data_IF_871734164263
#
_entry.id   IF_871734164263
#
_cell.length_a   1.000
_cell.length_b   1.000
_cell.length_c   1.000
_cell.angle_alpha   90.00
_cell.angle_beta   90.00
_cell.angle_gamma   90.00
#
_symmetry.space_group_name_H-M   'P 1'
#
loop_
_entity.id
_entity.type
_entity.pdbx_description
1 polymer ?
#
# COMPACT_ATOMS: atom_id res chain seq x y z
N UNK A 1 -26.60 -3.69 -42.04
CA UNK A 1 -25.64 -2.62 -41.34
C UNK A 1 -25.53 -3.31 -40.10
N UNK A 2 -23.87 -3.99 -40.15
CA UNK A 2 -23.59 -4.14 -39.01
C UNK A 2 -22.93 -3.08 -38.39
N UNK A 3 -23.10 -2.65 -36.95
CA UNK A 3 -22.77 -1.98 -36.18
C UNK A 3 -21.34 -2.24 -36.25
N UNK A 4 -20.63 -1.39 -36.43
CA UNK A 4 -18.68 -1.73 -35.92
C UNK A 4 -18.75 -1.36 -34.24
N UNK A 5 -18.59 -2.57 -33.77
CA UNK A 5 -18.08 -2.37 -32.58
C UNK A 5 -16.70 -1.62 -32.73
N UNK A 6 -16.88 -0.30 -32.37
CA UNK A 6 -15.77 0.48 -31.82
C UNK A 6 -14.61 -0.54 -30.83
N UNK A 7 -13.23 -0.45 -31.03
CA UNK A 7 -12.36 -1.73 -30.08
C UNK A 7 -12.62 -0.97 -28.65
N UNK A 8 -12.90 -1.50 -27.28
CA UNK A 8 -12.83 -1.06 -26.30
C UNK A 8 -11.33 -0.73 -26.29
N UNK A 9 -10.78 0.50 -26.10
CA UNK A 9 -9.71 0.85 -26.05
C UNK A 9 -9.46 -0.14 -24.36
N UNK A 10 -8.46 -1.11 -24.19
CA UNK A 10 -8.74 -2.17 -22.97
C UNK A 10 -7.88 -0.90 -21.78
N UNK A 11 -9.08 -1.03 -21.28
CA UNK A 11 -8.84 -0.21 -19.78
C UNK A 11 -7.62 -1.05 -19.05
N UNK A 12 -6.88 -0.41 -18.56
CA UNK A 12 -5.79 -1.39 -17.12
C UNK A 12 -7.07 -2.08 -16.32
N UNK A 13 -7.04 -3.04 -15.93
CA UNK A 13 -7.90 -3.91 -15.28
C UNK A 13 -6.93 -3.26 -13.65
N UNK A 14 -8.31 -3.13 -12.21
CA UNK A 14 -7.32 -2.69 -11.21
C UNK A 14 -8.16 -3.52 -10.46
N UNK A 15 -7.75 -4.11 -9.24
CA UNK A 15 -8.69 -4.91 -8.38
C UNK A 15 -8.28 -4.31 -7.03
N UNK A 16 -8.88 -3.55 -6.17
CA UNK A 16 -9.17 -3.03 -5.44
C UNK A 16 -9.45 -3.58 -3.80
N UNK A 17 -8.82 -4.00 -2.73
CA UNK A 17 -9.00 -4.89 -1.70
C UNK A 17 -9.04 -4.22 -0.41
N UNK A 18 -9.86 -3.90 0.21
CA UNK A 18 -9.65 -2.96 1.71
C UNK A 18 -11.13 -3.62 2.37
N UNK A 19 -11.29 -3.81 3.71
CA UNK A 19 -12.50 -4.11 4.59
C UNK A 19 -13.45 -2.61 4.83
N UNK A 20 -12.30 -1.42 4.93
CA UNK A 20 -12.87 -0.34 4.82
C UNK A 20 -13.76 -0.10 3.23
N UNK A 21 -15.42 0.18 3.41
CA UNK A 21 -16.27 -0.28 2.43
C UNK A 21 -16.14 1.53 1.93
N UNK A 22 -15.88 2.05 2.78
CA UNK A 22 -15.84 3.76 2.69
C UNK A 22 -14.89 4.17 1.38
N UNK A 23 -13.37 3.71 2.14
CA UNK A 23 -12.38 3.69 1.78
C UNK A 23 -12.37 3.44 -0.18
N UNK A 24 -12.32 2.17 0.00
CA UNK A 24 -12.70 1.13 -0.71
C UNK A 24 -13.40 1.63 -2.17
N UNK A 25 -14.75 1.91 -1.59
CA UNK A 25 -15.42 2.39 -3.16
C UNK A 25 -15.24 3.91 -3.65
N UNK A 26 -14.69 4.83 -2.56
CA UNK A 26 -13.97 6.15 -3.05
C UNK A 26 -12.50 6.14 -3.77
N UNK A 27 -12.09 4.72 -3.27
CA UNK A 27 -10.64 4.31 -4.50
C UNK A 27 -11.28 4.01 -5.77
N UNK A 28 -12.27 3.12 -5.73
CA UNK A 28 -12.74 2.79 -6.55
C UNK A 28 -13.14 3.68 -7.96
N UNK A 29 -13.88 4.56 -7.42
CA UNK A 29 -14.80 5.70 -8.09
C UNK A 29 -13.46 6.80 -8.56
N UNK A 30 -12.48 6.73 -7.80
CA UNK A 30 -11.54 8.10 -8.37
C UNK A 30 -10.81 6.84 -9.29
N UNK A 31 -10.50 5.72 -9.03
CA UNK A 31 -9.12 5.23 -10.45
C UNK A 31 -10.50 4.82 -11.60
N UNK A 32 -11.73 4.70 -11.50
CA UNK A 32 -12.76 4.75 -12.62
C UNK A 32 -12.51 5.88 -13.18
N UNK A 33 -12.64 6.97 -12.69
CA UNK A 33 -12.80 8.65 -13.10
C UNK A 33 -11.23 8.79 -13.95
N UNK A 34 -10.33 7.86 -13.73
CA UNK A 34 -9.14 8.10 -14.39
C UNK A 34 -8.70 6.88 -15.41
N UNK A 35 -9.94 6.21 -16.10
CA UNK A 35 -9.91 5.19 -17.21
C UNK A 35 -9.75 4.12 -16.55
N UNK A 36 -9.21 3.93 -15.74
CA UNK A 36 -9.07 2.25 -15.33
C UNK A 36 -10.42 2.02 -15.03
N UNK A 37 -10.14 -0.15 -14.93
CA UNK A 37 -11.58 -1.16 -14.76
C UNK A 37 -11.45 -1.08 -13.64
N UNK A 38 -11.62 -0.66 -12.21
CA UNK A 38 -11.52 -0.90 -10.70
C UNK A 38 -12.65 -1.39 -10.50
N UNK A 39 -12.57 -2.46 -10.05
CA UNK A 39 -13.59 -3.50 -9.26
C UNK A 39 -12.75 -3.61 -7.61
N UNK A 40 -13.85 -3.88 -6.71
CA UNK A 40 -13.42 -3.90 -5.01
C UNK A 40 -14.16 -4.81 -4.47
N UNK A 41 -13.26 -5.75 -3.91
CA UNK A 41 -13.10 -6.51 -2.93
C UNK A 41 -13.35 -6.55 -1.32
N UNK A 42 -14.43 -7.43 -0.19
CA UNK A 42 -14.22 -6.61 0.76
C UNK A 42 -13.36 -7.24 1.72
N UNK A 43 -12.79 -8.53 1.29
CA UNK A 43 -11.65 -9.75 1.85
C UNK A 43 -10.78 -10.17 0.73
N UNK A 44 -9.98 -11.21 1.63
CA UNK A 44 -9.19 -12.23 0.50
C UNK A 44 -10.50 -13.32 -0.15
N UNK A 45 -11.30 -13.68 0.19
CA UNK A 45 -11.66 -14.77 -0.72
C UNK A 45 -12.55 -14.52 -1.74
N UNK A 46 -13.59 -13.24 -1.44
CA UNK A 46 -14.19 -12.30 -2.72
C UNK A 46 -13.15 -11.90 -3.63
N UNK A 47 -11.70 -11.45 -3.33
CA UNK A 47 -10.75 -10.72 -4.04
C UNK A 47 -10.07 -12.20 -4.70
N UNK A 48 -9.79 -13.64 -3.88
CA UNK A 48 -8.93 -14.53 -5.19
C UNK A 48 -10.12 -14.98 -6.05
N UNK A 49 -11.67 -15.16 -5.55
CA UNK A 49 -12.59 -15.51 -6.15
C UNK A 49 -12.76 -14.65 -7.79
N UNK A 50 -13.10 -13.14 -7.50
CA UNK A 50 -12.77 -12.24 -8.55
C UNK A 50 -11.43 -12.69 -9.18
N UNK A 51 -10.71 -12.62 -8.82
CA UNK A 51 -8.88 -12.78 -9.77
C UNK A 51 -9.46 -14.45 -10.43
N UNK A 52 -9.83 -15.11 -9.97
CA UNK A 52 -9.79 -16.37 -10.86
C UNK A 52 -10.80 -16.29 -11.70
N UNK A 53 -11.85 -15.53 -12.00
CA UNK A 53 -12.74 -15.06 -12.90
C UNK A 53 -12.09 -14.02 -14.39
N UNK A 54 -11.05 -12.89 -13.52
CA UNK A 54 -10.92 -12.32 -14.61
C UNK A 54 -9.28 -12.30 -13.92
N UNK A 55 -8.31 -12.02 -14.29
CA UNK A 55 -6.72 -11.80 -13.38
C UNK A 55 -7.16 -10.29 -14.05
N UNK A 56 -6.88 -9.94 -12.32
CA UNK A 56 -6.39 -8.08 -12.54
C UNK A 56 -5.00 -8.23 -13.29
N UNK A 57 -4.61 -6.59 -13.91
CA UNK A 57 -3.63 -6.23 -14.30
C UNK A 57 -2.76 -5.57 -13.26
N UNK A 58 -3.36 -5.01 -12.24
CA UNK A 58 -3.49 -4.42 -11.00
C UNK A 58 -4.08 -4.64 -9.89
N UNK A 59 -3.63 -4.43 -8.45
CA UNK A 59 -4.08 -4.91 -7.38
C UNK A 59 -3.47 -3.94 -5.95
N UNK A 60 -4.45 -3.23 -5.55
CA UNK A 60 -4.01 -2.35 -4.24
C UNK A 60 -4.91 -2.93 -3.57
N UNK A 61 -3.98 -3.72 -2.06
CA UNK A 61 -4.56 -4.74 -1.44
C UNK A 61 -4.29 -3.93 0.00
N UNK A 62 -5.04 -3.86 0.78
CA UNK A 62 -5.05 -3.64 2.23
C UNK A 62 -4.38 -4.68 3.13
N UNK A 63 -2.79 -4.56 3.82
CA UNK A 63 -2.51 -5.57 4.63
C UNK A 63 -3.57 -6.12 6.09
N UNK A 64 -4.03 -4.98 6.82
CA UNK A 64 -4.55 -5.18 7.98
C UNK A 64 -6.82 -5.36 7.57
N UNK A 65 -6.77 -6.51 7.14
CA UNK A 65 -8.37 -6.95 7.01
C UNK A 65 -8.58 -7.92 8.12
N UNK A 66 -10.13 -7.48 7.88
CA UNK A 66 -10.84 -8.57 9.13
C UNK A 66 -10.38 -9.93 8.88
N UNK A 67 -10.31 -10.91 9.92
CA UNK A 67 -10.06 -12.50 9.20
C UNK A 67 -8.96 -13.07 8.99
N UNK A 68 -8.16 -12.29 7.77
CA UNK A 68 -7.24 -12.83 6.72
C UNK A 68 -6.28 -11.72 6.42
N UNK A 69 -4.95 -12.52 6.32
CA UNK A 69 -4.22 -11.52 6.05
C UNK A 69 -4.04 -10.99 4.49
N UNK A 70 -3.68 -9.48 4.43
CA UNK A 70 -3.50 -9.30 2.73
C UNK A 70 -2.10 -9.97 2.41
N UNK A 71 -0.99 -10.10 3.17
CA UNK A 71 0.21 -10.95 2.85
C UNK A 71 -0.37 -12.12 2.03
N UNK A 72 -1.25 -12.99 2.55
CA UNK A 72 -1.90 -14.24 1.90
C UNK A 72 -2.55 -13.96 0.66
N UNK A 73 -3.17 -13.03 0.60
CA UNK A 73 -4.01 -12.44 -0.67
C UNK A 73 -2.81 -11.94 -1.55
N UNK A 74 -1.38 -11.12 -1.19
CA UNK A 74 -0.34 -11.41 -2.45
C UNK A 74 0.31 -12.43 -3.14
N UNK A 75 0.08 -13.20 -1.72
CA UNK A 75 0.86 -14.74 -2.28
C UNK A 75 -0.27 -15.57 -3.00
N UNK A 76 -2.02 -15.30 -2.59
CA UNK A 76 -2.85 -16.01 -3.22
C UNK A 76 -3.01 -14.86 -5.28
N UNK A 77 -2.77 -13.99 -5.30
CA UNK A 77 -2.97 -13.45 -6.66
C UNK A 77 -1.71 -13.78 -7.48
N UNK A 78 -0.46 -13.73 -6.68
CA UNK A 78 0.82 -13.72 -7.45
C UNK A 78 0.81 -15.67 -7.89
N UNK A 79 0.03 -16.35 -7.42
CA UNK A 79 -0.03 -17.48 -8.04
C UNK A 79 -1.03 -17.78 -8.56
N UNK A 80 -2.18 -17.26 -8.83
CA UNK A 80 -2.98 -16.83 -10.23
C UNK A 80 -2.64 -16.44 -11.32
N UNK A 81 -1.89 -15.17 -11.29
CA UNK A 81 -1.17 -14.53 -12.03
C UNK A 81 0.61 -13.93 -11.63
N UNK A 82 1.02 -14.33 -12.48
CA UNK A 82 2.95 -13.57 -11.51
C UNK A 82 2.87 -11.90 -12.18
N UNK A 83 1.71 -12.04 -13.11
CA UNK A 83 2.24 -10.85 -14.10
C UNK A 83 1.13 -9.80 -13.37
N UNK A 84 0.31 -9.79 -11.96
CA UNK A 84 -0.60 -8.61 -11.52
C UNK A 84 0.56 -7.86 -10.83
N UNK A 85 0.65 -6.71 -11.24
CA UNK A 85 1.07 -5.67 -10.22
C UNK A 85 0.57 -5.49 -8.91
N UNK A 86 1.24 -5.83 -7.87
CA UNK A 86 0.75 -5.53 -6.27
C UNK A 86 1.13 -4.56 -5.57
N UNK A 87 0.21 -3.41 -5.73
CA UNK A 87 0.42 -2.64 -4.25
C UNK A 87 -0.19 -2.77 -3.13
N UNK A 88 0.89 -2.54 -2.15
CA UNK A 88 -0.03 -3.00 -0.81
C UNK A 88 -0.05 -1.81 -0.28
N UNK A 89 -1.11 -1.56 0.47
CA UNK A 89 -1.97 -0.40 1.74
C UNK A 89 -1.44 -0.72 3.26
N UNK A 90 -0.95 0.09 4.14
CA UNK A 90 -1.06 -0.24 5.21
C UNK A 90 -1.07 0.83 6.24
N UNK A 91 -1.83 0.90 6.99
CA UNK A 91 -2.04 2.08 8.18
C UNK A 91 -0.89 2.00 9.27
N UNK A 92 -0.21 0.65 9.58
CA UNK A 92 0.45 0.54 10.64
C UNK A 92 1.34 -0.18 9.73
N UNK A 93 2.26 0.10 8.64
CA UNK A 93 3.35 -0.71 7.93
C UNK A 93 4.66 -0.69 9.13
N UNK A 94 4.91 -2.05 9.80
CA UNK A 94 6.23 -2.64 10.30
C UNK A 94 6.86 -2.65 9.34
N UNK A 95 8.71 -1.96 9.32
CA UNK A 95 9.52 -2.60 7.63
C UNK A 95 9.25 -3.88 7.54
N UNK A 96 9.19 -4.80 8.83
CA UNK A 96 9.50 -6.11 8.58
C UNK A 96 8.00 -6.72 7.59
N UNK A 97 7.04 -6.02 7.70
CA UNK A 97 5.70 -6.53 7.19
C UNK A 97 5.51 -5.70 6.11
N UNK A 98 6.46 -5.13 5.52
CA UNK A 98 6.47 -4.34 4.25
C UNK A 98 7.56 -4.96 3.43
N UNK A 99 8.23 -5.66 4.22
CA UNK A 99 9.69 -6.23 3.26
C UNK A 99 9.00 -7.83 3.06
N UNK A 100 8.31 -8.21 3.77
CA UNK A 100 7.48 -9.61 3.69
C UNK A 100 6.57 -9.47 2.48
N UNK A 101 5.88 -8.60 2.27
CA UNK A 101 5.22 -8.50 1.23
C UNK A 101 5.81 -8.56 0.04
N UNK A 102 7.01 -7.66 0.02
CA UNK A 102 7.95 -7.48 -1.17
C UNK A 102 8.67 -8.44 -1.68
N UNK A 103 8.76 -10.10 -0.95
CA UNK A 103 9.28 -10.73 -0.33
C UNK A 103 8.35 -11.93 -1.05
N UNK A 104 6.82 -11.82 -1.15
CA UNK A 104 6.10 -12.37 -1.45
C UNK A 104 5.33 -12.11 -2.86
N UNK A 105 6.26 -11.07 -3.66
CA UNK A 105 6.19 -10.60 -4.92
C UNK A 105 4.95 -9.00 -5.08
N UNK A 106 4.66 -8.41 -3.60
CA UNK A 106 4.33 -7.33 -4.06
C UNK A 106 5.35 -6.27 -4.86
N UNK A 107 4.87 -5.26 -6.08
CA UNK A 107 5.47 -4.50 -6.52
C UNK A 107 6.11 -3.56 -5.71
N UNK A 108 5.41 -2.87 -5.07
CA UNK A 108 5.35 -1.95 -3.80
C UNK A 108 4.43 -1.85 -2.41
N UNK A 109 4.90 -0.87 -1.79
CA UNK A 109 3.99 -0.79 -0.60
C UNK A 109 4.06 0.94 -0.21
N UNK A 110 2.72 1.18 0.11
CA UNK A 110 2.35 2.39 0.30
C UNK A 110 1.61 2.69 2.06
N UNK A 111 2.23 3.97 3.11
CA UNK A 111 1.81 3.80 3.83
C UNK A 111 0.03 4.90 3.69
N UNK A 112 -0.89 3.96 4.78
CA UNK A 112 -1.91 5.08 4.73
C UNK A 112 -1.70 6.49 5.19
N UNK A 113 -2.34 7.71 5.20
CA UNK A 113 -2.85 7.55 4.03
C UNK A 113 -2.37 8.29 2.74
N UNK A 114 -2.42 7.25 1.60
CA UNK A 114 -2.34 7.28 0.41
C UNK A 114 -3.69 7.65 -0.92
N UNK A 115 -3.16 8.74 -1.63
CA UNK A 115 -3.85 9.15 -2.64
C UNK A 115 -3.52 8.47 -3.71
N UNK A 116 -4.89 8.36 -4.79
CA UNK A 116 -4.91 7.84 -5.88
C UNK A 116 -3.25 7.92 -6.76
N UNK A 117 -3.09 9.45 -6.71
CA UNK A 117 -1.46 10.04 -7.73
C UNK A 117 -0.48 9.05 -7.31
N UNK A 118 -0.54 8.61 -5.88
CA UNK A 118 0.56 8.32 -5.47
C UNK A 118 0.62 6.56 -5.40
N UNK A 119 -0.57 6.22 -5.87
CA UNK A 119 -1.18 4.48 -5.89
C UNK A 119 -0.42 4.22 -7.11
N UNK A 120 -1.00 5.27 -8.31
CA UNK A 120 -0.56 5.04 -9.99
C UNK A 120 1.12 5.08 -10.45
N UNK A 121 1.66 6.21 -9.20
CA UNK A 121 2.70 6.33 -9.75
C UNK A 121 3.65 5.34 -8.91
N UNK A 122 3.07 4.85 -7.90
CA UNK A 122 3.83 3.23 -7.62
C UNK A 122 3.51 2.30 -8.43
N UNK A 123 3.07 2.04 -9.20
CA UNK A 123 2.55 1.18 -10.08
C UNK A 123 3.65 1.45 -11.48
N UNK A 124 3.73 2.69 -11.57
CA UNK A 124 4.59 3.23 -13.06
C UNK A 124 6.03 3.04 -12.39
N UNK A 125 6.41 2.99 -11.54
CA UNK A 125 7.72 2.82 -11.21
C UNK A 125 8.44 1.67 -11.12
N UNK A 126 7.54 0.33 -11.29
CA UNK A 126 7.57 -1.08 -11.93
C UNK A 126 8.01 -0.88 -13.45
N UNK A 127 7.25 -0.69 -13.75
CA UNK A 127 7.17 -0.79 -15.45
C UNK A 127 8.31 -0.04 -16.23
N UNK A 128 8.81 0.99 -15.23
CA UNK A 128 10.40 1.37 -15.61
C UNK A 128 11.41 0.84 -15.54
N UNK A 129 11.50 0.23 -14.46
CA UNK A 129 12.67 -0.54 -13.70
C UNK A 129 12.27 -2.22 -14.29
N UNK A 130 11.96 -2.71 -15.32
CA UNK A 130 12.17 -3.43 -15.86
C UNK A 130 12.77 -3.30 -17.65
N UNK A 131 13.27 -2.23 -17.80
CA UNK A 131 14.05 -1.44 -18.62
C UNK A 131 15.33 -1.11 -18.24
N UNK A 132 15.53 -0.60 -16.90
CA UNK A 132 16.85 -0.27 -16.15
C UNK A 132 17.27 -1.36 -15.15
N UNK A 133 17.90 -2.50 -15.61
CA UNK A 133 19.40 -3.03 -14.57
C UNK A 133 20.00 -1.44 -14.14
N UNK A 134 19.97 -2.02 -12.81
CA UNK A 134 21.18 -1.40 -12.17
C UNK A 134 20.46 -0.25 -11.15
N UNK A 135 20.67 -0.11 -9.58
CA UNK A 135 20.67 0.46 -8.67
C UNK A 135 20.05 2.25 -9.06
N UNK A 136 18.89 2.02 -8.75
CA UNK A 136 18.38 3.19 -7.55
C UNK A 136 18.31 2.61 -6.27
N UNK A 137 19.23 3.30 -5.34
CA UNK A 137 19.07 3.35 -3.75
C UNK A 137 17.49 3.40 -3.29
N UNK A 138 16.53 2.67 -3.29
CA UNK A 138 15.63 2.86 -2.72
C UNK A 138 16.24 3.76 -1.42
N UNK A 139 15.78 4.80 -1.30
CA UNK A 139 15.80 6.07 -0.21
C UNK A 139 15.20 5.17 0.90
N UNK A 140 15.85 4.16 1.42
CA UNK A 140 15.53 3.44 2.77
C UNK A 140 15.36 4.91 3.96
N UNK A 141 14.04 5.14 3.88
CA UNK A 141 13.76 5.97 5.22
C UNK A 141 15.03 5.96 6.32
N UNK A 142 15.85 6.72 6.34
CA UNK A 142 16.87 6.21 7.20
C UNK A 142 16.27 6.05 8.60
N UNK A 143 16.97 4.64 9.45
CA UNK A 143 15.99 4.02 11.06
C UNK A 143 15.93 5.18 11.57
N UNK A 144 16.66 6.61 11.29
CA UNK A 144 16.35 7.54 12.32
C UNK A 144 15.24 8.40 11.67
N UNK A 145 15.05 8.38 10.15
CA UNK A 145 13.41 8.96 9.95
C UNK A 145 11.92 7.89 10.43
N UNK A 146 12.59 6.67 9.91
CA UNK A 146 11.53 5.98 10.44
C UNK A 146 11.13 5.74 11.87
N UNK A 147 12.17 5.83 13.10
CA UNK A 147 12.12 6.32 14.10
C UNK A 147 11.09 7.42 14.58
N UNK A 148 11.58 8.57 14.07
CA UNK A 148 11.06 9.47 14.02
C UNK A 148 9.81 9.88 13.77
N UNK A 149 9.14 9.12 12.72
CA UNK A 149 7.93 8.94 12.02
C UNK A 149 7.08 8.26 13.08
N UNK A 150 7.88 7.32 13.40
CA UNK A 150 6.90 6.33 14.21
C UNK A 150 6.53 7.03 16.01
N UNK A 151 8.07 7.81 16.52
CA UNK A 151 7.72 8.70 17.38
C UNK A 151 6.20 9.58 17.02
N UNK A 152 6.58 10.23 16.12
CA UNK A 152 5.49 11.50 16.45
C UNK A 152 4.04 10.88 16.10
N UNK A 153 4.06 9.71 15.53
CA UNK A 153 2.44 9.33 15.14
C UNK A 153 2.11 8.82 16.74
N UNK A 154 2.82 7.96 17.62
CA UNK A 154 2.42 8.05 18.80
C UNK A 154 2.42 8.95 19.66
N UNK A 155 2.62 9.88 19.49
CA UNK A 155 2.80 11.32 20.13
C UNK A 155 1.51 12.11 19.84
N UNK A 156 1.09 11.84 18.76
CA UNK A 156 -0.25 12.39 18.06
C UNK A 156 -1.56 11.57 18.09
N UNK A 157 -1.20 9.98 18.33
CA UNK A 157 -2.01 8.96 19.44
C UNK A 157 -3.01 9.59 20.54
N UNK A 158 -1.34 9.84 21.55
CA UNK A 158 -1.20 10.28 22.77
C UNK A 158 -1.76 12.08 23.08
N UNK A 159 -2.55 12.65 22.09
CA UNK A 159 -2.45 14.06 22.41
C UNK A 159 -1.63 15.27 22.63
N UNK A 160 -0.44 14.66 22.23
CA UNK A 160 0.70 15.84 22.87
C UNK A 160 1.46 15.37 24.09
N UNK A 161 0.64 14.09 24.67
CA UNK A 161 1.67 13.46 26.18
C UNK A 161 2.40 13.18 26.16
N UNK A 162 3.59 13.52 26.33
CA UNK A 162 4.93 13.00 25.97
C UNK A 162 5.06 11.76 27.40
N UNK A 163 4.25 11.78 28.58
CA UNK A 163 4.59 10.76 29.27
C UNK A 163 3.91 9.91 29.07
N UNK A 164 2.48 9.64 28.48
CA UNK A 164 1.86 8.82 27.83
C UNK A 164 2.65 7.77 26.28
N UNK A 165 2.97 8.73 25.67
CA UNK A 165 3.47 8.12 24.57
C UNK A 165 5.07 7.42 24.67
N UNK A 166 5.73 7.90 25.77
CA UNK A 166 6.70 7.44 26.07
C UNK A 166 6.60 5.86 26.93
N UNK A 167 5.85 5.60 27.18
CA UNK A 167 5.11 4.52 28.05
C UNK A 167 4.20 3.59 26.34
N UNK A 168 3.75 4.07 25.75
CA UNK A 168 3.63 3.25 24.69
C UNK A 168 5.11 2.97 24.05
N UNK A 169 5.33 3.37 23.79
CA UNK A 169 7.04 3.41 23.20
C UNK A 169 7.93 2.49 23.68
N UNK A 170 7.84 2.09 25.15
CA UNK A 170 8.72 1.65 25.73
C UNK A 170 10.05 2.42 25.82
N UNK A 171 9.85 3.71 26.13
CA UNK A 171 11.07 3.99 26.37
C UNK A 171 10.79 5.12 27.64
N UNK A 172 11.72 5.47 28.11
CA UNK A 172 12.21 6.31 29.17
C UNK A 172 12.10 7.59 28.56
N UNK A 173 11.03 8.69 29.74
CA UNK A 173 10.24 10.06 29.06
C UNK A 173 11.65 11.25 28.89
N UNK A 174 12.59 10.81 29.55
CA UNK A 174 14.04 11.62 29.18
C UNK A 174 14.37 10.88 27.63
N UNK A 175 14.41 10.06 27.43
CA UNK A 175 15.03 9.71 26.07
C UNK A 175 14.02 9.92 24.76
N UNK A 176 12.67 9.62 25.07
CA UNK A 176 11.68 10.76 24.18
C UNK A 176 11.80 12.01 23.87
N UNK A 177 12.04 12.81 25.12
CA UNK A 177 12.40 13.97 25.17
C UNK A 177 13.54 14.60 23.97
N UNK A 178 14.81 13.69 24.22
CA UNK A 178 15.90 14.07 23.51
C UNK A 178 15.76 13.29 22.11
N UNK A 179 15.10 12.50 21.62
CA UNK A 179 14.89 12.18 20.55
C UNK A 179 13.97 12.99 19.82
N UNK A 180 12.85 13.80 20.70
CA UNK A 180 12.22 14.93 19.59
C UNK A 180 12.70 16.00 19.46
N UNK A 181 14.16 16.16 20.27
CA UNK A 181 14.51 17.61 20.40
C UNK A 181 15.93 17.38 19.06
N UNK A 182 16.05 16.09 18.80
CA UNK A 182 17.57 16.05 17.57
C UNK A 182 17.08 15.99 16.39
N UNK A 183 15.35 16.50 16.03
CA UNK A 183 15.03 16.24 15.23
C UNK A 183 13.94 17.67 14.81
N UNK A 184 14.29 18.59 13.51
CA UNK A 184 13.79 18.22 11.86
C UNK A 184 15.29 17.84 11.31
N UNK A 185 15.32 16.51 10.72
CA UNK A 185 16.56 16.34 9.80
C UNK A 185 16.45 17.08 8.85
N UNK A 186 17.96 17.39 8.41
CA UNK A 186 17.77 19.15 7.58
C UNK A 186 17.22 18.06 5.80
N UNK A 187 17.00 19.04 5.08
CA UNK A 187 15.95 18.80 3.52
C UNK A 187 16.71 18.22 3.14
#
# INVERSE_FOLDING_TARGET
MEEERTPRESRRSILVVDDDAVFRARLVQALQARGYDARGAADVESALAAARSESPELAVVDLRMAGASGLDLVRGLKAIDVATAVVVLTGYGSIATALEAIRLGATHYLTKPADVDEILAAFERTTASENATVHREHEVASLARAEWEHIHRVLTDCGGNISLAARQLGIHRRSLQRKLSKYPAPR
#
